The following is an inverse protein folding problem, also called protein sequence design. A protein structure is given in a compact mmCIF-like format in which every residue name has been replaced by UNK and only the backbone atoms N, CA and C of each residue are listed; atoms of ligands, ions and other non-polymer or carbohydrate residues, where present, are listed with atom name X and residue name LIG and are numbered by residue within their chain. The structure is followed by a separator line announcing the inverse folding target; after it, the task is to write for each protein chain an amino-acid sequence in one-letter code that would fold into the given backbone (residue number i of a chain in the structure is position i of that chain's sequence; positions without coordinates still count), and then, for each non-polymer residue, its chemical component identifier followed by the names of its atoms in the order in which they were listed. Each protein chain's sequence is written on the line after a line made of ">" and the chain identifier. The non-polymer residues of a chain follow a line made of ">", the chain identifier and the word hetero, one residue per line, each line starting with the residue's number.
data_IF_715445501125
#
_entry.id   IF_715445501125
#
_cell.length_a   1.000
_cell.length_b   1.000
_cell.length_c   1.000
_cell.angle_alpha   90.00
_cell.angle_beta   90.00
_cell.angle_gamma   90.00
#
_symmetry.space_group_name_H-M   'P 1'
#
loop_
_entity.id
_entity.type
_entity.pdbx_description
1 polymer ?
#
# COMPACT_ATOMS: atom_id res chain seq x y z
N UNK A 1 4.66 -5.76 -10.97
CA UNK A 1 6.04 -5.13 -10.12
C UNK A 1 6.61 -6.58 -9.74
N UNK A 2 7.75 -6.12 -9.18
CA UNK A 2 7.82 -7.43 -8.47
C UNK A 2 8.41 -8.82 -9.48
N UNK A 3 9.27 -8.32 -10.15
CA UNK A 3 10.12 -9.19 -11.49
C UNK A 3 8.72 -9.97 -12.22
N UNK A 4 7.56 -9.28 -12.09
CA UNK A 4 6.62 -9.93 -12.70
C UNK A 4 5.44 -10.75 -11.92
N UNK A 5 5.88 -10.76 -10.89
CA UNK A 5 5.14 -11.91 -9.57
C UNK A 5 4.04 -10.70 -8.80
N UNK A 6 4.07 -9.42 -9.00
CA UNK A 6 2.95 -9.03 -8.52
C UNK A 6 2.25 -7.72 -9.31
N UNK A 7 0.99 -8.55 -9.40
CA UNK A 7 0.11 -7.76 -10.31
C UNK A 7 -1.26 -7.08 -9.45
N UNK A 8 -0.90 -5.72 -9.57
CA UNK A 8 -2.23 -4.77 -8.74
C UNK A 8 -2.43 -3.92 -9.75
N UNK A 9 -4.20 -3.78 -9.42
CA UNK A 9 -4.90 -2.74 -10.36
C UNK A 9 -5.22 -1.65 -8.87
N UNK A 10 -5.45 -0.60 -9.94
CA UNK A 10 -5.55 0.93 -8.65
C UNK A 10 -6.37 0.91 -9.64
N UNK A 11 -7.63 2.13 -8.48
CA UNK A 11 -8.75 2.23 -8.60
C UNK A 11 -8.73 4.23 -8.65
N UNK A 12 -8.47 5.00 -9.32
CA UNK A 12 -8.36 6.45 -8.71
C UNK A 12 -10.01 7.27 -9.29
N UNK A 13 -10.05 8.07 -8.66
CA UNK A 13 -11.65 9.34 -8.79
C UNK A 13 -10.92 10.74 -8.36
N UNK A 14 -11.08 11.87 -8.70
CA UNK A 14 -11.27 12.73 -8.73
C UNK A 14 -11.58 13.21 -7.69
N UNK A 15 -10.34 14.05 -6.78
CA UNK A 15 -10.44 14.91 -5.48
C UNK A 15 -10.32 16.21 -5.82
N UNK A 16 -11.03 17.11 -6.06
CA UNK A 16 -10.46 18.56 -6.52
C UNK A 16 -10.37 18.45 -7.58
N UNK A 17 -8.90 18.96 -8.19
CA UNK A 17 -8.09 18.66 -9.48
C UNK A 17 -7.32 17.58 -9.49
N UNK A 18 -6.89 16.85 -8.03
CA UNK A 18 -6.30 15.95 -8.35
C UNK A 18 -6.58 14.36 -8.69
N UNK A 19 -6.27 13.57 -9.03
CA UNK A 19 -6.44 11.66 -8.62
C UNK A 19 -5.90 11.43 -7.62
N UNK A 20 -7.03 10.78 -7.24
CA UNK A 20 -5.93 10.46 -5.49
C UNK A 20 -6.63 8.46 -5.84
N UNK A 21 -5.89 7.79 -5.18
CA UNK A 21 -6.19 6.68 -5.10
C UNK A 21 -7.58 5.70 -3.82
N UNK A 22 -8.41 5.14 -4.77
CA UNK A 22 -9.58 5.14 -3.63
C UNK A 22 -9.44 3.85 -3.22
N UNK A 23 -8.81 2.71 -4.03
CA UNK A 23 -8.63 1.41 -3.76
C UNK A 23 -7.79 0.82 -4.34
N UNK A 24 -7.60 -0.22 -4.14
CA UNK A 24 -6.45 -1.35 -5.04
C UNK A 24 -6.92 -2.75 -4.38
N UNK A 25 -6.18 -3.50 -5.38
CA UNK A 25 -6.35 -5.09 -5.31
C UNK A 25 -5.62 -5.70 -6.24
N UNK A 26 -4.95 -7.48 -5.91
CA UNK A 26 -4.66 -7.79 -6.93
C UNK A 26 -3.71 -9.19 -6.10
N UNK A 27 -2.48 -9.83 -6.45
CA UNK A 27 -2.05 -11.11 -6.15
C UNK A 27 -0.45 -10.41 -6.50
N UNK A 28 0.07 -11.52 -5.36
CA UNK A 28 1.51 -11.58 -4.93
C UNK A 28 2.39 -12.91 -4.92
N UNK A 29 3.07 -13.29 -5.56
CA UNK A 29 3.49 -14.27 -5.12
C UNK A 29 4.75 -14.22 -5.40
N UNK A 30 5.40 -16.01 -4.35
CA UNK A 30 6.61 -15.35 -3.39
C UNK A 30 7.75 -15.18 -4.52
N UNK A 31 7.81 -15.00 -5.65
CA UNK A 31 8.89 -14.57 -6.70
C UNK A 31 9.01 -13.19 -6.76
N UNK A 32 7.73 -12.48 -6.32
CA UNK A 32 7.98 -11.01 -5.94
C UNK A 32 8.91 -10.25 -4.78
N UNK A 33 8.70 -10.90 -3.88
CA UNK A 33 9.55 -11.26 -2.51
C UNK A 33 10.38 -10.13 -2.83
N UNK A 34 10.83 -9.19 -2.15
CA UNK A 34 12.30 -8.62 -2.28
C UNK A 34 12.93 -8.20 -3.73
N UNK A 35 12.04 -8.37 -4.29
CA UNK A 35 11.98 -7.02 -5.66
C UNK A 35 11.09 -6.14 -6.30
N UNK A 36 11.16 -5.41 -4.56
CA UNK A 36 10.52 -4.29 -4.67
C UNK A 36 11.54 -3.09 -5.19
N UNK A 37 11.36 -1.80 -5.27
CA UNK A 37 11.93 -0.52 -5.13
C UNK A 37 12.02 0.38 -4.15
N UNK A 38 12.91 1.29 -4.20
CA UNK A 38 12.54 2.51 -2.57
C UNK A 38 11.80 3.21 -3.45
N UNK A 39 11.69 4.58 -2.19
CA UNK A 39 11.06 5.85 -3.15
C UNK A 39 11.92 6.70 -3.45
N UNK A 40 11.68 7.24 -4.66
CA UNK A 40 12.61 8.28 -5.68
C UNK A 40 12.26 10.08 -5.12
N UNK A 41 13.46 10.50 -5.32
CA UNK A 41 12.87 12.22 -5.24
C UNK A 41 11.66 12.95 -5.48
N UNK A 42 11.21 12.33 -6.84
CA UNK A 42 10.35 12.40 -7.72
C UNK A 42 8.68 12.26 -7.36
N UNK A 43 8.97 10.61 -6.50
CA UNK A 43 7.85 10.22 -6.14
C UNK A 43 7.07 10.42 -4.60
N UNK A 44 8.68 11.01 -4.13
CA UNK A 44 8.50 11.59 -2.54
C UNK A 44 7.81 13.40 -2.90
N UNK A 45 8.20 13.79 -3.92
CA UNK A 45 7.15 15.45 -4.24
C UNK A 45 5.78 14.98 -4.86
N UNK A 46 5.48 13.67 -5.26
CA UNK A 46 4.50 13.71 -5.64
C UNK A 46 3.26 13.50 -4.42
N UNK A 47 4.07 12.31 -3.67
CA UNK A 47 3.25 12.38 -1.96
C UNK A 47 3.31 13.84 -1.37
N UNK A 48 4.26 14.63 -1.26
CA UNK A 48 4.04 15.95 -0.79
C UNK A 48 2.97 16.90 -1.33
N UNK A 49 2.61 16.54 -2.52
CA UNK A 49 1.76 17.07 -3.13
C UNK A 49 0.32 16.85 -3.50
N UNK A 50 -0.30 15.74 -2.49
CA UNK A 50 -1.18 15.36 -2.12
C UNK A 50 -1.29 15.04 -0.76
N UNK A 51 -0.64 15.80 0.48
CA UNK A 51 -0.75 16.06 1.74
C UNK A 51 -1.95 17.36 1.55
N UNK A 52 -2.77 16.85 2.15
CA UNK A 52 -3.06 18.11 2.92
C UNK A 52 -3.33 19.40 3.84
N UNK A 53 -3.61 20.58 3.49
CA UNK A 53 -3.34 21.63 4.70
C UNK A 53 -3.60 21.27 5.96
N UNK A 54 -2.13 21.25 6.80
CA UNK A 54 -2.47 21.16 8.15
C UNK A 54 -1.08 19.60 8.23
N UNK A 55 -1.44 19.15 6.87
CA UNK A 55 -0.30 17.28 7.24
C UNK A 55 0.76 17.93 6.94
N UNK A 56 2.32 17.56 7.35
CA UNK A 56 3.43 17.78 7.42
C UNK A 56 4.36 16.57 7.54
N UNK A 57 5.20 16.16 6.99
CA UNK A 57 6.23 15.08 7.21
C UNK A 57 5.50 14.07 7.39
N UNK A 58 4.56 13.71 6.08
CA UNK A 58 4.52 12.26 5.78
C UNK A 58 5.49 11.81 4.94
N UNK A 59 5.09 10.38 5.18
CA UNK A 59 6.54 9.76 4.50
C UNK A 59 5.51 9.37 2.80
N UNK A 60 5.99 9.26 2.05
CA UNK A 60 5.62 8.99 0.73
C UNK A 60 5.70 7.21 0.65
N UNK A 61 4.33 6.78 1.37
CA UNK A 61 3.85 5.44 1.72
C UNK A 61 3.68 4.77 0.49
N UNK A 62 4.22 3.24 0.40
CA UNK A 62 3.88 2.14 -0.55
C UNK A 62 2.80 2.22 -0.21
N UNK A 63 1.75 1.51 -1.49
CA UNK A 63 0.66 0.73 -1.35
C UNK A 63 1.31 -0.69 -1.36
N UNK A 64 1.80 -1.35 -2.03
CA UNK A 64 2.29 -2.83 -2.19
C UNK A 64 3.78 -2.50 -1.53
N UNK A 65 3.80 -2.79 -0.40
CA UNK A 65 5.27 -2.91 0.25
C UNK A 65 6.61 -3.13 -0.70
N UNK A 66 7.82 -2.48 -0.44
CA UNK A 66 9.04 -3.09 -1.28
C UNK A 66 9.21 -4.37 -0.61
N UNK A 67 9.14 -4.59 0.20
CA UNK A 67 9.53 -6.64 0.53
C UNK A 67 8.48 -7.25 -0.03
N UNK A 68 7.48 -6.70 -0.58
CA UNK A 68 6.29 -7.50 -0.96
C UNK A 68 5.99 -7.64 -2.65
N UNK A 69 7.77 -6.61 -3.34
CA UNK A 69 7.50 -6.60 -4.84
C UNK A 69 7.32 -5.28 -5.03
N UNK A 70 6.80 -4.55 -4.20
CA UNK A 70 6.14 -3.14 -4.46
C UNK A 70 7.19 -2.15 -4.98
N UNK A 71 6.58 -1.04 -5.82
CA UNK A 71 7.81 -0.07 -6.84
C UNK A 71 7.46 1.40 -6.11
N UNK A 72 8.65 2.02 -5.19
CA UNK A 72 8.52 2.69 -5.24
C UNK A 72 8.91 4.18 -5.91
N UNK A 73 9.16 4.01 -7.18
CA UNK A 73 9.71 4.70 -7.93
C UNK A 73 8.34 5.21 -8.96
N UNK A 74 7.05 4.66 -8.77
CA UNK A 74 6.37 4.92 -9.62
C UNK A 74 5.23 5.30 -8.78
N UNK A 75 4.29 6.99 -9.10
CA UNK A 75 3.49 7.29 -8.56
C UNK A 75 2.44 6.40 -7.87
N UNK A 76 1.73 5.54 -9.30
CA UNK A 76 0.24 4.81 -8.63
C UNK A 76 0.73 4.10 -7.26
N UNK A 77 1.81 4.00 -6.67
CA UNK A 77 1.76 3.08 -5.58
C UNK A 77 2.15 3.59 -4.63
N UNK A 78 2.11 5.11 -4.67
CA UNK A 78 2.89 5.76 -3.58
C UNK A 78 1.23 6.78 -3.07
N UNK A 79 0.94 6.81 -1.93
CA UNK A 79 0.24 7.48 -1.39
C UNK A 79 0.74 8.54 0.00
N UNK A 80 0.33 9.83 0.32
CA UNK A 80 0.95 10.26 1.56
C UNK A 80 0.37 9.71 2.44
N UNK A 81 0.90 9.07 3.92
CA UNK A 81 1.30 8.27 4.94
C UNK A 81 1.75 8.88 5.96
N UNK A 82 0.63 8.55 6.69
CA UNK A 82 1.70 9.23 8.40
C UNK A 82 2.55 8.30 8.77
N UNK A 83 3.66 8.63 9.00
CA UNK A 83 5.26 8.31 9.56
C UNK A 83 5.42 7.12 10.52
N UNK A 84 4.07 7.63 11.19
CA UNK A 84 4.21 6.85 12.37
C UNK A 84 3.64 5.59 12.33
N UNK A 85 2.91 5.47 11.17
CA UNK A 85 1.64 4.48 10.89
C UNK A 85 2.11 4.05 10.28
N UNK A 86 3.43 4.61 9.26
CA UNK A 86 4.25 3.50 7.76
C UNK A 86 5.33 2.63 8.56
N UNK A 87 5.80 3.48 9.32
CA UNK A 87 7.26 2.70 10.33
C UNK A 87 6.73 1.86 11.00
N UNK A 88 5.44 1.81 11.72
CA UNK A 88 4.79 1.12 12.76
C UNK A 88 3.93 0.00 12.07
N UNK A 89 2.48 0.23 12.45
CA UNK A 89 1.71 -0.94 12.59
C UNK A 89 1.80 -1.24 11.14
N UNK A 90 1.74 -0.56 9.94
CA UNK A 90 1.23 -1.03 8.99
C UNK A 90 2.66 -2.06 8.43
N UNK A 91 4.15 -1.08 8.58
CA UNK A 91 4.94 -2.11 8.46
C UNK A 91 5.43 -3.69 9.01
N UNK A 92 4.63 -3.65 10.11
CA UNK A 92 4.44 -4.88 11.02
C UNK A 92 3.58 -5.52 10.06
N UNK A 93 2.57 -5.51 10.02
CA UNK A 93 1.06 -5.92 8.99
C UNK A 93 1.65 -6.51 7.64
N UNK A 94 2.72 -6.05 6.72
CA UNK A 94 3.12 -5.91 5.95
C UNK A 94 4.50 -7.15 6.29
N UNK A 95 5.18 -6.91 7.02
CA UNK A 95 5.70 -8.15 7.19
C UNK A 95 5.15 -9.83 7.78
N UNK A 96 4.24 -9.65 8.41
CA UNK A 96 3.52 -10.39 8.57
C UNK A 96 2.34 -11.18 6.94
N UNK A 97 2.87 -10.37 6.09
CA UNK A 97 2.34 -11.13 4.88
C UNK A 97 3.00 -11.14 4.10
N UNK A 98 4.20 -10.88 4.52
CA UNK A 98 5.56 -11.25 3.81
C UNK A 98 6.08 -12.81 3.78
N UNK A 99 5.99 -13.28 5.61
CA UNK A 99 6.37 -14.52 6.33
C UNK A 99 5.35 -15.50 5.88
N UNK A 100 3.96 -15.14 5.90
CA UNK A 100 2.75 -16.06 5.21
C UNK A 100 2.93 -16.61 4.03
N UNK A 101 3.47 -15.42 2.70
CA UNK A 101 3.88 -15.83 1.57
C UNK A 101 5.16 -16.63 1.39
N UNK A 102 6.49 -16.36 1.74
CA UNK A 102 7.13 -17.28 2.08
C UNK A 102 6.99 -18.46 2.50
N UNK A 103 6.33 -18.55 3.50
CA UNK A 103 6.27 -20.13 4.70
C UNK A 103 5.26 -20.30 4.05
N UNK A 104 4.27 -20.15 3.23
CA UNK A 104 3.17 -20.84 3.03
C UNK A 104 2.93 -21.22 1.50
N UNK A 105 1.93 -21.14 0.77
CA UNK A 105 1.90 -21.61 -0.98
C UNK A 105 2.38 -20.33 -1.80
N UNK A 106 2.69 -19.40 -1.09
CA UNK A 106 3.76 -18.47 -2.00
C UNK A 106 2.63 -17.65 -2.96
N UNK A 107 1.74 -17.37 -2.35
CA UNK A 107 0.43 -16.14 -3.34
C UNK A 107 -0.62 -15.86 -2.05
N UNK A 108 -0.33 -14.59 -2.37
CA UNK A 108 -1.58 -14.11 -1.49
C UNK A 108 -2.16 -12.91 -2.08
N UNK A 109 -3.93 -12.78 -1.66
CA UNK A 109 -4.85 -11.97 -2.85
C UNK A 109 -4.84 -11.00 -1.72
N UNK A 110 -4.28 -9.45 -2.26
CA UNK A 110 -4.81 -7.81 -1.31
C UNK A 110 -5.33 -7.10 -1.50
N UNK A 111 -5.76 -6.35 -1.01
CA UNK A 111 -6.83 -5.51 -0.68
C UNK A 111 -6.97 -4.39 0.01
N UNK A 112 -6.81 -2.95 -0.58
CA UNK A 112 -6.74 -1.83 0.23
C UNK A 112 -8.15 -1.20 0.03
N UNK A 113 -8.86 -0.39 0.91
CA UNK A 113 -9.65 0.70 0.89
C UNK A 113 -8.96 2.05 1.17
N UNK A 114 -8.95 2.74 0.68
CA UNK A 114 -8.46 3.82 0.83
C UNK A 114 -9.95 5.07 1.27
N UNK A 115 -9.97 5.58 2.61
CA UNK A 115 -11.14 6.32 3.70
C UNK A 115 -10.42 7.90 2.90
N UNK A 116 -11.31 8.27 2.65
CA UNK A 116 -11.39 10.43 2.62
C UNK A 116 -12.50 10.87 3.29
N UNK A 117 -12.28 12.22 3.93
CA UNK A 117 -13.05 12.39 4.67
C UNK A 117 -13.88 13.05 4.10
N UNK A 118 -13.54 13.84 2.68
CA UNK A 118 -14.79 14.33 1.36
C UNK A 118 -14.39 13.83 0.46
N UNK A 119 -14.93 14.26 -0.94
CA UNK A 119 -14.04 14.30 -2.02
C UNK A 119 -13.38 15.11 -2.66
N UNK A 120 -12.63 16.10 -1.47
CA UNK A 120 -11.77 16.61 -2.21
C UNK A 120 -10.42 16.71 -1.21
N UNK A 121 -10.58 16.01 -0.45
CA UNK A 121 -9.43 15.79 0.56
C UNK A 121 -8.56 14.96 -0.53
N UNK A 122 -6.73 14.31 -0.30
CA UNK A 122 -6.44 14.19 -1.15
C UNK A 122 -5.54 13.56 0.16
N UNK A 123 -5.23 13.38 1.00
CA UNK A 123 -4.39 12.36 1.63
C UNK A 123 -6.01 11.41 2.75
N UNK A 124 -5.71 10.31 2.38
CA UNK A 124 -6.60 9.39 3.05
C UNK A 124 -6.78 9.68 4.55
N UNK A 125 -7.23 9.42 5.40
CA UNK A 125 -7.47 9.10 7.11
C UNK A 125 -7.23 7.92 7.29
N UNK A 126 -8.02 6.92 6.59
CA UNK A 126 -7.40 5.66 6.94
C UNK A 126 -7.27 4.89 5.99
N UNK A 127 -6.71 3.27 5.82
CA UNK A 127 -6.71 2.43 5.13
C UNK A 127 -7.25 1.25 5.85
N UNK A 128 -7.68 0.21 4.96
CA UNK A 128 -8.84 -0.71 5.22
C UNK A 128 -7.49 -1.71 4.04
N UNK A 129 -7.14 -2.72 4.82
CA UNK A 129 -5.87 -3.74 4.52
C UNK A 129 -6.44 -5.08 4.76
N UNK A 130 -6.61 -5.75 3.38
CA UNK A 130 -6.81 -7.32 3.51
C UNK A 130 -5.90 -8.05 3.12
N UNK A 131 -6.05 -9.38 3.56
CA UNK A 131 -4.74 -10.27 2.92
C UNK A 131 -5.44 -11.41 2.99
N UNK A 132 -5.73 -12.36 1.93
CA UNK A 132 -6.51 -13.34 1.59
C UNK A 132 -5.14 -14.59 1.07
N UNK A 133 -5.12 -15.53 1.77
CA UNK A 133 -4.47 -16.87 1.38
C UNK A 133 -5.03 -18.01 0.70
N UNK A 134 -4.48 -18.71 -0.57
CA UNK A 134 -5.28 -19.46 -0.64
C UNK A 134 -5.55 -21.01 0.52
N UNK A 135 -6.53 -21.70 0.22
CA UNK A 135 -6.95 -23.17 1.15
C UNK A 135 -5.03 -23.50 1.60
N UNK A 136 -5.46 -24.19 2.73
CA UNK A 136 -3.98 -24.87 3.08
C UNK A 136 -2.90 -23.78 3.46
N UNK A 137 -2.70 -22.86 3.49
CA UNK A 137 -1.54 -21.67 3.58
C UNK A 137 -1.13 -21.82 5.02
N UNK A 138 -0.21 -21.13 5.35
CA UNK A 138 0.41 -21.13 6.50
C UNK A 138 -0.44 -20.24 7.71
N UNK A 139 -1.05 -19.31 7.21
CA UNK A 139 -1.90 -18.24 7.67
C UNK A 139 -3.63 -18.36 6.98
N UNK A 140 -3.95 -17.38 8.18
CA UNK A 140 -5.59 -17.56 8.22
C UNK A 140 -5.68 -15.85 7.49
N UNK A 141 -7.21 -15.78 6.73
CA UNK A 141 -7.11 -14.55 5.92
C UNK A 141 -7.81 -13.44 7.03
N UNK A 142 -6.80 -12.57 6.92
CA UNK A 142 -7.03 -10.73 8.00
C UNK A 142 -7.15 -9.60 7.12
N UNK A 143 -7.86 -9.11 7.80
CA UNK A 143 -8.37 -7.40 7.90
C UNK A 143 -7.67 -6.32 8.73
N UNK A 144 -7.51 -5.31 8.52
CA UNK A 144 -7.00 -4.66 9.55
C UNK A 144 -6.88 -2.94 9.05
N UNK A 145 -7.65 -2.06 10.14
CA UNK A 145 -7.74 -0.98 9.94
C UNK A 145 -6.53 -0.10 10.28
N UNK A 146 -5.90 0.70 9.79
CA UNK A 146 -4.81 1.80 9.77
C UNK A 146 -5.62 3.11 9.45
N UNK A 147 -5.30 3.82 10.94
CA UNK A 147 -5.50 5.37 10.91
C UNK A 147 -4.37 5.94 10.50
N UNK A 148 -4.89 6.95 9.65
CA UNK A 148 -3.34 7.54 8.59
C UNK A 148 -3.90 9.58 9.21
N UNK A 149 -4.08 9.40 10.23
CA UNK A 149 -4.01 11.28 10.56
C UNK A 149 -2.51 11.82 11.31
#
# INVERSE_FOLDING_TARGET
>A
MGNGYATIEYIYHMHGTYEVVVSASGTVEKGALDHGTETTSCTQKYSRMLEDDGKQDCDAGHILANRLGGYGNIPVNIFPQNASMNRGSYAQYEGLIYNCIEMGKGMATLSWEFLYETNTNTMPYGVIYKAMYDENDYCNDTEEYFQNL
#
